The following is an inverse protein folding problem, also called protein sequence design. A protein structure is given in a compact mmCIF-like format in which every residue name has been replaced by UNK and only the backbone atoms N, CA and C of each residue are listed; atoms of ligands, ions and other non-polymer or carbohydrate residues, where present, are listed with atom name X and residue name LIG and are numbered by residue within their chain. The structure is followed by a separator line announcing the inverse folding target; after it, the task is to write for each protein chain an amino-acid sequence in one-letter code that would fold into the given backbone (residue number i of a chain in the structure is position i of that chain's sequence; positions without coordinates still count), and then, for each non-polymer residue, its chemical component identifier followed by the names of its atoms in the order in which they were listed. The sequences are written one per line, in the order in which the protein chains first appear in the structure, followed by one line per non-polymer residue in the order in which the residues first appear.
data_IF_872067701414
#
_entry.id   IF_872067701414
#
_cell.length_a   1.000
_cell.length_b   1.000
_cell.length_c   1.000
_cell.angle_alpha   90.00
_cell.angle_beta   90.00
_cell.angle_gamma   90.00
#
_symmetry.space_group_name_H-M   'P 1'
#
loop_
_entity.id
_entity.type
_entity.pdbx_description
1 polymer ?
#
# COMPACT_ATOMS: atom_id res chain seq x y z
N UNK A 1 -5.06 4.46 9.62
CA UNK A 1 -5.42 3.49 10.68
C UNK A 1 -7.07 2.67 10.40
N UNK A 2 -7.99 3.36 9.82
CA UNK A 2 -8.85 2.60 9.48
C UNK A 2 -8.93 1.74 8.69
N UNK A 3 -8.13 1.19 7.62
CA UNK A 3 -7.81 -0.15 6.67
C UNK A 3 -8.25 -1.40 7.25
N UNK A 4 -8.41 -1.30 8.38
CA UNK A 4 -8.73 -2.88 9.49
C UNK A 4 -9.98 -2.52 9.84
N UNK A 5 -10.55 -1.04 9.78
CA UNK A 5 -12.22 -1.10 10.79
C UNK A 5 -12.57 -1.81 10.59
N UNK A 6 -14.07 -2.14 11.10
CA UNK A 6 -14.86 -2.47 10.97
C UNK A 6 -14.46 -3.81 9.79
N UNK A 7 -13.95 -4.16 9.58
CA UNK A 7 -13.55 -5.47 8.36
C UNK A 7 -12.48 -6.69 9.30
N UNK A 8 -13.03 -8.08 8.78
CA UNK A 8 -12.43 -8.83 9.43
C UNK A 8 -11.65 -9.82 8.16
N UNK A 9 -10.77 -9.42 7.81
CA UNK A 9 -9.48 -9.29 6.39
C UNK A 9 -9.05 -10.91 6.73
N UNK A 10 -9.51 -12.13 5.87
CA UNK A 10 -9.24 -13.27 5.85
C UNK A 10 -7.29 -13.43 5.43
N UNK A 11 -7.15 -12.68 4.51
CA UNK A 11 -5.30 -12.88 4.52
C UNK A 11 -5.44 -10.67 4.37
N UNK A 12 -4.25 -10.33 5.30
CA UNK A 12 -3.28 -9.05 5.27
C UNK A 12 -1.89 -9.60 4.62
N UNK A 13 -2.25 -8.73 3.08
CA UNK A 13 -0.89 -8.79 2.55
C UNK A 13 0.21 -7.49 2.82
N UNK A 14 1.34 -7.55 3.84
CA UNK A 14 2.08 -6.78 4.46
C UNK A 14 3.76 -6.42 3.53
N UNK A 15 3.40 -5.82 2.31
CA UNK A 15 4.35 -5.43 1.47
C UNK A 15 5.59 -4.68 1.75
N UNK A 16 6.71 -4.38 1.85
CA UNK A 16 7.78 -4.16 2.09
C UNK A 16 8.27 -3.29 0.10
N UNK A 17 8.58 -1.91 0.50
CA UNK A 17 8.91 -0.99 -0.72
C UNK A 17 9.40 0.11 -0.34
N UNK A 18 10.86 0.35 -1.30
CA UNK A 18 11.40 1.84 -0.72
C UNK A 18 10.40 2.86 -1.48
N UNK A 19 10.50 3.84 -0.25
CA UNK A 19 9.78 5.06 -1.17
C UNK A 19 9.52 5.35 -2.29
N UNK A 20 10.39 5.67 -3.04
CA UNK A 20 10.76 5.58 -4.37
C UNK A 20 9.90 4.93 -5.08
N UNK A 21 10.06 3.91 -5.32
CA UNK A 21 9.19 2.75 -5.84
C UNK A 21 7.89 2.66 -6.41
N UNK A 22 6.93 3.97 -6.61
CA UNK A 22 5.77 3.82 -7.29
C UNK A 22 5.10 2.76 -8.07
N UNK A 23 6.18 2.45 -8.66
CA UNK A 23 5.79 1.80 -10.70
C UNK A 23 5.67 0.03 -9.75
N UNK A 24 6.31 0.16 -8.53
CA UNK A 24 6.30 -1.45 -7.94
C UNK A 24 5.05 -1.69 -7.32
N UNK A 25 5.07 -0.07 -6.46
CA UNK A 25 3.36 -0.58 -5.89
C UNK A 25 2.43 -0.95 -6.62
N UNK A 26 1.93 0.35 -7.92
CA UNK A 26 1.13 0.30 -8.52
C UNK A 26 1.13 -1.54 -9.44
N UNK A 27 1.98 -1.65 -9.74
CA UNK A 27 2.29 -3.01 -9.84
C UNK A 27 1.39 -4.16 -9.27
N UNK A 28 1.85 -4.21 -8.16
CA UNK A 28 1.00 -5.19 -7.02
C UNK A 28 -0.56 -4.77 -6.78
N UNK A 29 -0.82 -3.50 -7.00
CA UNK A 29 -2.32 -3.10 -7.03
C UNK A 29 -2.64 -4.01 -7.71
N UNK A 30 -2.06 -4.00 -9.81
CA UNK A 30 -2.95 -4.52 -10.60
C UNK A 30 -2.92 -5.89 -11.00
N UNK A 31 -1.66 -6.46 -9.87
CA UNK A 31 -1.55 -7.80 -10.14
C UNK A 31 -1.47 -9.12 -8.83
N UNK A 32 -1.09 -9.93 -8.45
CA UNK A 32 -1.22 -10.53 -7.37
C UNK A 32 -1.49 -9.45 -6.05
N UNK A 33 -1.51 -8.32 -5.35
CA UNK A 33 -1.99 -7.26 -4.47
C UNK A 33 -3.44 -6.66 -5.11
N UNK A 34 -4.08 -7.63 -6.06
CA UNK A 34 -5.34 -7.29 -6.20
C UNK A 34 -6.28 -7.59 -4.75
N UNK A 35 -6.78 -6.54 -4.30
CA UNK A 35 -8.07 -6.86 -3.25
C UNK A 35 -9.01 -7.65 -3.32
N UNK A 36 -9.35 -7.33 -4.71
CA UNK A 36 -10.76 -8.28 -5.59
C UNK A 36 -10.64 -9.37 -6.36
N UNK A 37 -9.14 -9.76 -6.36
CA UNK A 37 -8.68 -10.70 -6.98
C UNK A 37 -9.60 -12.17 -6.69
N UNK A 38 -9.90 -12.48 -5.43
CA UNK A 38 -10.74 -13.68 -5.18
C UNK A 38 -11.92 -13.08 -4.30
N UNK A 39 -13.12 -13.85 -5.36
CA UNK A 39 -14.58 -13.49 -4.88
C UNK A 39 -14.87 -13.70 -3.20
N UNK A 40 -15.34 -13.25 -3.22
CA UNK A 40 -15.94 -13.72 -0.96
C UNK A 40 -15.03 -14.07 0.11
N UNK A 41 -13.68 -13.98 -0.23
CA UNK A 41 -12.43 -13.31 0.19
C UNK A 41 -12.30 -12.19 0.74
N UNK A 42 -11.96 -11.32 1.58
CA UNK A 42 -11.82 -10.16 1.85
C UNK A 42 -10.04 -10.02 2.19
N UNK A 43 -9.16 -9.72 1.29
CA UNK A 43 -8.09 -9.87 1.48
C UNK A 43 -7.75 -7.98 1.21
N UNK A 44 -6.59 -7.82 2.43
CA UNK A 44 -6.30 -6.21 2.33
C UNK A 44 -5.12 -6.37 2.31
N UNK A 45 -4.29 -5.09 1.61
CA UNK A 45 -3.10 -5.03 1.06
C UNK A 45 -2.37 -3.61 1.72
N UNK A 46 -1.38 -4.15 2.39
CA UNK A 46 -0.69 -2.63 2.73
C UNK A 46 0.72 -2.37 2.55
N UNK A 47 1.03 -1.14 2.21
CA UNK A 47 2.92 -1.07 2.09
C UNK A 47 3.29 -0.44 2.84
N UNK A 48 4.23 -1.03 3.45
CA UNK A 48 5.32 -0.95 4.30
C UNK A 48 6.74 0.33 3.99
N UNK A 49 6.59 1.45 4.47
CA UNK A 49 7.69 2.36 3.71
C UNK A 49 8.87 2.31 4.96
N UNK A 50 9.67 2.92 4.59
CA UNK A 50 10.54 4.08 5.32
C UNK A 50 10.94 4.57 5.36
N UNK A 51 11.95 5.90 5.77
CA UNK A 51 12.56 6.86 5.10
C UNK A 51 13.31 6.57 3.86
N UNK A 52 13.37 7.65 2.65
CA UNK A 52 14.35 7.67 1.91
C UNK A 52 15.92 8.21 2.47
N UNK A 53 16.57 7.36 2.47
CA UNK A 53 17.73 8.02 2.88
C UNK A 53 18.94 8.96 2.35
N UNK A 54 18.19 9.81 1.17
CA UNK A 54 18.61 10.86 0.29
C UNK A 54 17.40 11.47 0.34
N UNK A 55 16.47 11.24 -0.72
CA UNK A 55 15.74 12.30 -1.16
C UNK A 55 14.07 12.01 -0.28
N UNK A 56 14.03 11.91 0.73
CA UNK A 56 13.18 11.94 2.27
C UNK A 56 12.53 13.00 2.08
N UNK A 57 12.59 14.04 1.98
CA UNK A 57 11.26 15.47 2.10
C UNK A 57 11.20 15.51 0.93
N UNK A 58 12.01 15.20 -0.22
CA UNK A 58 11.29 15.58 -1.96
C UNK A 58 10.53 14.29 -1.99
N UNK A 59 10.19 13.53 -1.61
CA UNK A 59 9.61 12.44 -1.77
C UNK A 59 7.90 12.58 -0.95
N UNK A 60 8.05 13.01 0.06
CA UNK A 60 6.92 13.47 0.92
C UNK A 60 5.81 14.19 0.31
N UNK A 61 5.97 14.80 -0.58
CA UNK A 61 4.38 15.32 -1.03
C UNK A 61 3.87 14.28 -1.91
N UNK A 62 4.58 13.51 -3.22
CA UNK A 62 4.15 12.24 -3.86
C UNK A 62 3.79 11.23 -2.92
N UNK A 63 4.41 10.75 -2.15
CA UNK A 63 3.31 9.68 -1.14
C UNK A 63 2.22 10.16 -0.50
N UNK A 64 2.38 11.67 0.29
CA UNK A 64 0.76 11.90 0.58
C UNK A 64 0.02 11.63 -0.13
N UNK A 65 -0.14 12.43 -1.68
CA UNK A 65 -0.90 12.19 -2.48
C UNK A 65 -1.19 10.33 -3.18
N UNK A 66 -0.31 9.71 -2.98
CA UNK A 66 -0.12 8.30 -3.27
C UNK A 66 -1.01 7.90 -2.15
N UNK A 67 -0.89 8.06 -0.89
CA UNK A 67 -1.62 7.58 0.24
C UNK A 67 -3.29 8.22 0.34
N UNK A 68 -3.42 9.67 -0.33
CA UNK A 68 -4.88 9.82 -0.25
C UNK A 68 -5.26 9.18 -1.63
N UNK A 69 -5.03 8.79 -2.59
CA UNK A 69 -5.81 8.31 -3.30
C UNK A 69 -5.36 6.65 -3.16
N UNK A 70 -4.58 6.05 -2.06
CA UNK A 70 -4.79 4.55 -1.81
C UNK A 70 -5.27 4.13 -0.83
N UNK A 71 -4.97 4.78 0.27
CA UNK A 71 -5.06 4.58 1.60
C UNK A 71 -4.34 3.57 2.23
N UNK A 72 -3.04 3.21 1.51
CA UNK A 72 -3.13 1.71 1.76
C UNK A 72 -1.42 1.68 2.42
N UNK A 73 -0.55 3.06 2.46
CA UNK A 73 0.34 3.79 3.28
C UNK A 73 0.79 3.29 4.59
N UNK A 74 1.69 2.64 4.99
CA UNK A 74 2.46 2.97 6.28
C UNK A 74 3.24 2.92 6.71
#
# INVERSE_FOLDING_TARGET
PDKCRGRTPFLVLLVVTSPADLAARDAVRRTWGNESAVPGLEVLRLFLLGVHPAFGEELRPVLREEDELHRDLL
#
